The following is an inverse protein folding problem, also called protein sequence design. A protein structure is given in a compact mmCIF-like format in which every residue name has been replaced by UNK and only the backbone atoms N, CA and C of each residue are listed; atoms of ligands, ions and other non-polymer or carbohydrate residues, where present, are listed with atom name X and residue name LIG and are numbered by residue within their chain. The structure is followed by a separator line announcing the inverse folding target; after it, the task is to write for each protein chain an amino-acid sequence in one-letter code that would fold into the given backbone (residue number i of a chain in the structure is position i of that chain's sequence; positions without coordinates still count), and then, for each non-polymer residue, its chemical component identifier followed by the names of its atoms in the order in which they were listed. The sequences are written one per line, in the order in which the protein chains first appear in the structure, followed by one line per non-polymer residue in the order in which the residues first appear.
data_IF_920527854218
#
_entry.id   IF_920527854218
#
_cell.length_a   1.000
_cell.length_b   1.000
_cell.length_c   1.000
_cell.angle_alpha   90.00
_cell.angle_beta   90.00
_cell.angle_gamma   90.00
#
_symmetry.space_group_name_H-M   'P 1'
#
loop_
_entity.id
_entity.type
_entity.pdbx_description
1 polymer ?
#
# COMPACT_ATOMS: atom_id res chain seq x y z
N UNK A 1 0.14 -22.85 19.26
CA UNK A 1 -0.04 -23.25 18.11
C UNK A 1 -1.18 -23.31 18.05
N UNK A 2 -2.78 -23.48 17.49
CA UNK A 2 -3.65 -23.47 16.66
C UNK A 2 -5.14 -23.10 16.66
N UNK A 3 -5.22 -22.24 15.41
CA UNK A 3 -6.31 -21.69 15.07
C UNK A 3 -6.35 -22.85 14.01
N UNK A 4 -7.24 -23.48 13.81
CA UNK A 4 -7.45 -24.40 13.03
C UNK A 4 -8.95 -24.53 12.40
N UNK A 5 -8.62 -23.73 11.01
CA UNK A 5 -9.50 -23.39 9.62
C UNK A 5 -10.18 -25.03 9.29
N UNK A 6 -11.42 -25.01 9.99
CA UNK A 6 -11.53 -26.63 9.34
C UNK A 6 -11.94 -26.35 7.90
N UNK A 7 -10.90 -27.42 6.88
CA UNK A 7 -11.19 -26.61 5.19
C UNK A 7 -9.97 -27.12 4.40
N UNK A 8 -9.75 -28.43 4.67
CA UNK A 8 -8.28 -28.68 3.55
C UNK A 8 -6.74 -28.25 4.41
N UNK A 9 -6.86 -27.70 5.18
CA UNK A 9 -5.25 -27.71 5.97
C UNK A 9 -4.25 -26.48 5.26
N UNK A 10 -4.96 -25.62 4.93
CA UNK A 10 -4.55 -24.80 4.51
C UNK A 10 -4.61 -23.22 5.57
N UNK A 11 -3.31 -22.96 5.95
CA UNK A 11 -3.73 -21.85 7.09
C UNK A 11 -3.21 -20.41 6.44
N UNK A 12 -3.18 -19.20 6.56
CA UNK A 12 -2.79 -17.98 6.08
C UNK A 12 -1.23 -18.26 7.08
N UNK A 13 -0.17 -17.56 6.06
CA UNK A 13 0.94 -17.52 6.28
C UNK A 13 0.96 -16.45 7.34
N UNK A 14 0.29 -15.49 7.15
CA UNK A 14 0.70 -13.91 8.34
C UNK A 14 -1.04 -13.90 8.42
N UNK A 15 -0.89 -13.87 10.10
CA UNK A 15 -2.13 -12.44 10.51
C UNK A 15 -1.62 -11.31 10.75
N UNK A 16 -2.37 -10.09 10.40
CA UNK A 16 -1.77 -8.82 10.96
C UNK A 16 -3.20 -8.37 11.89
N UNK A 17 -2.35 -7.80 12.80
CA UNK A 17 -3.31 -6.95 14.32
C UNK A 17 -3.37 -5.75 13.94
N UNK A 18 -4.08 -4.97 14.39
CA UNK A 18 -4.15 -3.22 14.78
C UNK A 18 -2.63 -3.11 15.63
N UNK A 19 -3.00 -3.53 16.86
CA UNK A 19 -1.84 -3.62 17.95
C UNK A 19 -1.44 -4.87 18.30
N UNK A 20 -0.43 -4.43 19.02
CA UNK A 20 0.52 -5.86 19.59
C UNK A 20 -0.48 -6.21 20.90
N UNK A 21 -1.26 -5.34 21.93
CA UNK A 21 -2.22 -6.67 22.63
C UNK A 21 -3.27 -7.67 22.10
N UNK A 22 -4.11 -7.00 21.03
CA UNK A 22 -4.18 -7.91 19.91
C UNK A 22 -3.93 -9.13 19.62
N UNK A 23 -2.82 -8.95 18.87
CA UNK A 23 -1.66 -10.43 18.87
C UNK A 23 -1.77 -11.13 20.33
N UNK A 24 -1.11 -10.58 21.03
CA UNK A 24 -0.53 -11.14 22.30
C UNK A 24 -1.79 -12.12 23.18
N UNK A 25 -3.04 -10.91 23.42
CA UNK A 25 -4.82 -12.15 23.51
C UNK A 25 -4.91 -13.00 22.81
N UNK A 26 -4.83 -12.79 21.22
CA UNK A 26 -4.78 -14.17 20.05
C UNK A 26 -3.53 -15.03 20.51
N UNK A 27 -2.36 -14.89 20.81
CA UNK A 27 -1.75 -15.87 21.58
C UNK A 27 -1.87 -16.57 22.54
N UNK A 28 -2.35 -15.83 23.96
CA UNK A 28 -2.58 -16.54 24.72
C UNK A 28 -3.74 -17.50 25.03
N UNK A 29 -4.70 -17.25 23.98
CA UNK A 29 -5.90 -18.20 24.15
C UNK A 29 -5.86 -19.37 23.01
N UNK A 30 -5.71 -20.66 22.95
CA UNK A 30 -5.22 -21.35 21.86
C UNK A 30 -6.87 -22.05 21.12
N UNK A 31 -7.32 -22.11 22.59
CA UNK A 31 -8.96 -22.40 22.75
C UNK A 31 -10.08 -20.82 21.81
N UNK A 32 -9.57 -20.49 21.31
CA UNK A 32 -10.27 -19.13 20.60
C UNK A 32 -9.49 -19.21 18.77
N UNK A 33 -10.76 -18.58 18.31
CA UNK A 33 -10.28 -18.29 16.65
C UNK A 33 -8.64 -17.47 16.63
N UNK A 34 -8.00 -17.91 16.49
CA UNK A 34 -6.43 -16.96 16.33
C UNK A 34 -7.03 -15.86 15.25
N UNK A 35 -7.92 -16.07 14.37
CA UNK A 35 -7.77 -15.14 13.28
C UNK A 35 -8.74 -14.22 13.81
N UNK A 36 -9.59 -13.76 15.17
CA UNK A 36 -10.91 -13.62 15.15
C UNK A 36 -10.84 -11.60 15.49
N UNK A 37 -9.21 -11.64 16.13
CA UNK A 37 -8.90 -10.18 16.46
C UNK A 37 -8.33 -9.42 15.28
N UNK A 38 -7.77 -10.49 13.88
CA UNK A 38 -6.91 -9.86 13.05
C UNK A 38 -7.79 -8.79 12.28
N UNK A 39 -6.86 -7.97 11.75
CA UNK A 39 -7.16 -6.86 10.65
C UNK A 39 -7.34 -7.41 9.31
N UNK A 40 -6.58 -8.19 9.22
CA UNK A 40 -6.50 -8.91 7.49
C UNK A 40 -5.47 -10.31 7.91
N UNK A 41 -5.47 -10.85 6.68
CA UNK A 41 -4.87 -12.18 6.97
C UNK A 41 -3.75 -12.36 5.72
N UNK A 42 -2.52 -12.96 5.39
CA UNK A 42 -1.83 -12.70 4.55
C UNK A 42 -1.11 -14.21 4.05
N UNK A 43 -0.87 -14.14 3.01
CA UNK A 43 -0.19 -15.39 2.54
C UNK A 43 0.80 -14.63 1.10
N UNK A 44 2.13 -15.54 1.47
CA UNK A 44 3.27 -15.30 0.57
C UNK A 44 4.06 -16.18 -0.28
N UNK A 45 4.21 -16.07 -1.25
CA UNK A 45 5.28 -17.12 -2.20
C UNK A 45 6.01 -16.37 -2.64
N UNK A 46 7.22 -17.32 -3.20
CA UNK A 46 8.14 -17.14 -3.77
C UNK A 46 8.07 -16.40 -4.69
N UNK A 47 9.29 -15.36 -4.82
CA UNK A 47 9.45 -14.47 -5.67
C UNK A 47 8.96 -14.63 -7.43
N UNK A 48 9.20 -15.57 -8.17
CA UNK A 48 8.97 -16.15 -9.42
C UNK A 48 7.64 -16.59 -9.67
N UNK A 49 6.88 -16.73 -8.41
CA UNK A 49 5.13 -17.47 -8.92
C UNK A 49 4.50 -15.98 -9.45
N UNK A 50 3.72 -16.21 -10.77
CA UNK A 50 2.54 -15.29 -11.03
C UNK A 50 1.66 -16.06 -10.58
N UNK A 51 1.14 -14.85 -10.16
CA UNK A 51 -0.55 -14.78 -9.33
C UNK A 51 -1.39 -14.81 -10.79
N UNK A 52 -1.07 -14.71 -11.60
CA UNK A 52 -2.25 -14.90 -13.16
C UNK A 52 -1.69 -15.89 -13.93
N UNK A 53 -3.21 -17.00 -14.57
CA UNK A 53 -2.56 -18.02 -15.06
C UNK A 53 -1.69 -18.06 -16.12
N UNK A 54 -0.89 -19.65 -16.00
CA UNK A 54 -0.16 -19.91 -17.20
C UNK A 54 -1.20 -20.85 -18.14
N UNK A 55 -1.67 -20.06 -19.10
CA UNK A 55 -2.10 -20.45 -20.08
C UNK A 55 -1.36 -21.85 -20.71
N UNK A 56 -1.85 -23.59 -19.80
CA UNK A 56 -1.55 -24.62 -20.07
C UNK A 56 -2.02 -25.61 -20.24
N UNK A 57 -2.11 -26.84 -21.67
CA UNK A 57 -2.72 -27.61 -21.10
C UNK A 57 -2.27 -28.80 -20.25
N UNK A 58 -3.17 -29.08 -18.97
CA UNK A 58 -2.26 -30.00 -17.93
C UNK A 58 -2.79 -28.93 -16.78
N UNK A 59 -4.03 -29.88 -15.84
CA UNK A 59 -4.12 -30.26 -14.24
C UNK A 59 -4.79 -28.29 -14.42
N UNK A 60 -6.33 -28.28 -14.93
CA UNK A 60 -6.77 -26.85 -14.82
C UNK A 60 -7.27 -27.10 -12.93
N UNK A 61 -7.40 -25.40 -12.44
CA UNK A 61 -7.97 -25.25 -11.26
C UNK A 61 -7.28 -25.84 -9.88
N UNK A 62 -6.22 -25.87 -9.54
CA UNK A 62 -5.81 -26.54 -8.35
C UNK A 62 -4.58 -25.48 -7.71
N UNK A 63 -3.93 -24.36 -8.19
CA UNK A 63 -2.60 -23.98 -7.86
C UNK A 63 -2.85 -22.55 -8.31
N UNK A 64 -4.03 -22.01 -8.59
CA UNK A 64 -4.34 -20.75 -8.72
C UNK A 64 -3.94 -20.20 -7.09
N UNK A 65 -3.59 -19.12 -6.97
CA UNK A 65 -3.15 -18.94 -5.60
C UNK A 65 -4.54 -17.84 -5.35
N UNK A 66 -5.42 -17.26 -6.09
CA UNK A 66 -6.38 -16.33 -5.83
C UNK A 66 -7.78 -17.36 -4.97
N UNK A 67 -7.51 -18.90 -5.28
CA UNK A 67 -8.11 -19.65 -4.19
C UNK A 67 -8.28 -19.54 -3.28
N UNK A 68 -7.12 -19.81 -3.02
CA UNK A 68 -6.12 -19.96 -1.41
C UNK A 68 -6.84 -18.43 -0.97
N UNK A 69 -6.78 -17.37 -1.08
CA UNK A 69 -7.44 -16.17 -0.54
C UNK A 69 -8.68 -15.92 -0.12
N UNK A 70 -9.31 -16.50 -1.40
CA UNK A 70 -10.81 -16.47 -1.79
C UNK A 70 -11.17 -17.76 0.06
N UNK A 71 -11.02 -18.12 -0.49
CA UNK A 71 -10.74 -19.66 0.80
C UNK A 71 -10.67 -19.39 1.79
N UNK A 72 -9.36 -18.46 2.62
CA UNK A 72 -8.51 -17.35 3.78
C UNK A 72 -9.66 -16.73 4.34
N UNK A 73 -10.77 -15.37 2.95
CA UNK A 73 -11.98 -14.71 3.77
C UNK A 73 -12.72 -15.57 3.85
N UNK A 74 -13.37 -16.82 3.54
CA UNK A 74 -14.52 -17.12 3.95
C UNK A 74 -14.39 -17.58 5.13
N UNK A 75 -13.17 -18.42 5.45
CA UNK A 75 -12.89 -19.14 6.46
C UNK A 75 -12.36 -18.48 7.54
N UNK A 76 -12.03 -17.55 7.70
CA UNK A 76 -11.29 -16.38 8.86
C UNK A 76 -12.37 -15.06 8.81
N UNK A 77 -12.53 -14.98 10.27
CA UNK A 77 -13.11 -13.56 10.64
C UNK A 77 -12.70 -12.05 9.84
N UNK A 78 -11.29 -11.90 9.45
CA UNK A 78 -11.03 -11.00 9.04
C UNK A 78 -11.52 -10.03 7.68
N UNK A 79 -11.60 -9.10 6.99
CA UNK A 79 -12.22 -9.42 5.95
C UNK A 79 -11.28 -8.50 4.72
N UNK A 80 -10.36 -8.56 5.09
CA UNK A 80 -9.21 -8.06 4.19
C UNK A 80 -7.81 -9.37 4.18
N UNK A 81 -7.77 -9.44 2.68
CA UNK A 81 -6.56 -10.40 3.01
C UNK A 81 -5.30 -10.09 1.80
N UNK A 82 -4.04 -10.11 2.02
CA UNK A 82 -2.75 -9.79 1.20
C UNK A 82 -2.25 -10.56 0.56
N UNK A 83 -2.27 -10.52 -0.36
CA UNK A 83 -1.21 -11.83 -1.69
C UNK A 83 0.08 -11.57 -2.11
N UNK A 84 1.59 -11.93 -1.78
CA UNK A 84 2.53 -10.85 -2.01
C UNK A 84 3.57 -12.21 -2.70
N UNK A 85 4.25 -12.14 -3.91
CA UNK A 85 5.69 -12.65 -3.72
C UNK A 85 6.89 -11.37 -3.82
N UNK A 86 6.81 -10.85 -2.80
CA UNK A 86 7.51 -9.38 -2.59
C UNK A 86 7.70 -8.45 -4.08
N UNK A 87 7.33 -8.58 -5.19
CA UNK A 87 7.51 -8.02 -6.64
C UNK A 87 6.16 -7.82 -6.67
N UNK A 88 4.80 -7.90 -6.50
CA UNK A 88 3.33 -8.21 -6.67
C UNK A 88 2.92 -8.16 -4.96
N UNK A 89 2.09 -7.04 -4.83
CA UNK A 89 1.28 -6.95 -3.43
C UNK A 89 -0.46 -6.75 -4.17
N UNK A 90 -1.04 -7.80 -3.57
CA UNK A 90 -2.92 -7.66 -4.15
C UNK A 90 -3.28 -7.66 -2.78
N UNK A 91 -4.01 -6.56 -2.30
CA UNK A 91 -5.31 -6.21 -1.69
C UNK A 91 -6.43 -6.91 -1.80
N UNK A 92 -7.26 -7.56 -1.27
CA UNK A 92 -8.49 -8.74 -1.82
C UNK A 92 -9.92 -7.97 -0.27
N UNK A 93 -10.47 -7.46 -0.95
CA UNK A 93 -11.72 -7.74 -0.07
C UNK A 93 -12.30 -8.63 -0.20
N UNK A 94 -13.44 -9.41 1.18
CA UNK A 94 -14.35 -10.05 1.14
C UNK A 94 -15.03 -10.50 0.16
N UNK A 95 -16.11 -9.16 0.18
CA UNK A 95 -16.75 -8.84 -0.71
C UNK A 95 -16.61 -8.95 -2.31
N UNK A 96 -15.93 -9.19 -2.69
CA UNK A 96 -15.41 -9.02 -3.82
C UNK A 96 -14.61 -10.16 -4.54
N UNK A 97 -14.13 -11.01 -3.14
CA UNK A 97 -13.00 -12.31 -3.65
C UNK A 97 -13.46 -13.55 -4.52
N UNK A 98 -14.94 -13.46 -4.55
CA UNK A 98 -15.13 -14.36 -5.30
C UNK A 98 -15.30 -14.25 -7.00
N UNK A 99 -14.71 -13.03 -7.11
CA UNK A 99 -14.92 -12.41 -8.55
C UNK A 99 -13.44 -13.02 -8.95
N UNK A 100 -12.50 -13.53 -8.44
CA UNK A 100 -11.49 -13.81 -8.98
C UNK A 100 -10.12 -12.10 -9.47
N UNK A 101 -10.82 -11.38 -9.62
CA UNK A 101 -10.17 -10.30 -10.31
C UNK A 101 -10.39 -8.69 -9.78
N UNK A 102 -11.13 -8.98 -8.73
CA UNK A 102 -11.21 -7.31 -8.03
C UNK A 102 -10.10 -7.70 -6.71
N UNK A 103 -9.24 -6.36 -6.87
CA UNK A 103 -8.13 -6.60 -6.14
C UNK A 103 -7.19 -5.15 -6.72
N UNK A 104 -6.81 -4.73 -5.54
CA UNK A 104 -5.62 -3.56 -5.77
C UNK A 104 -4.42 -4.17 -5.41
N UNK A 105 -3.86 -3.54 -6.53
CA UNK A 105 -2.42 -4.31 -6.83
C UNK A 105 -1.48 -2.90 -7.13
N UNK A 106 -0.09 -3.40 -6.33
CA UNK A 106 0.91 -2.28 -6.05
C UNK A 106 2.06 -3.37 -6.54
N UNK A 107 2.57 -2.92 -8.13
CA UNK A 107 4.22 -3.10 -7.95
C UNK A 107 5.49 -2.48 -7.98
N UNK A 108 5.70 -3.06 -6.54
CA UNK A 108 7.22 -2.86 -5.66
C UNK A 108 8.46 -2.00 -6.33
N UNK A 109 9.21 -3.15 -7.24
CA UNK A 109 9.68 -2.28 -8.10
C UNK A 109 9.27 -1.22 -9.44
N UNK A 110 8.64 -1.17 -9.49
CA UNK A 110 7.94 0.05 -10.57
C UNK A 110 7.49 0.72 -9.60
N UNK A 111 6.89 0.45 -8.13
CA UNK A 111 6.61 2.06 -7.90
C UNK A 111 8.42 2.38 -7.89
N UNK A 112 9.32 1.73 -6.95
CA UNK A 112 10.39 2.30 -6.43
C UNK A 112 11.02 2.84 -7.44
N UNK A 113 11.22 2.65 -8.70
CA UNK A 113 11.56 3.27 -10.26
C UNK A 113 11.33 4.27 -10.38
N UNK A 114 9.70 4.37 -10.20
CA UNK A 114 8.97 5.51 -10.41
C UNK A 114 9.61 6.52 -9.53
N UNK A 115 9.63 6.52 -8.16
CA UNK A 115 9.88 7.23 -6.98
C UNK A 115 11.32 7.64 -7.39
N UNK A 116 12.69 6.86 -7.76
CA UNK A 116 13.95 7.18 -8.16
C UNK A 116 13.54 8.48 -9.37
N UNK A 117 13.10 8.39 -10.62
CA UNK A 117 13.08 9.09 -11.44
C UNK A 117 12.25 10.44 -11.38
N UNK A 118 10.83 10.61 -10.36
CA UNK A 118 10.49 11.67 -9.76
C UNK A 118 11.55 12.30 -9.33
N UNK A 119 12.30 11.78 -8.08
CA UNK A 119 13.71 12.52 -7.26
C UNK A 119 14.51 12.93 -8.36
N UNK A 120 15.08 12.62 -9.60
CA UNK A 120 15.76 12.94 -10.15
C UNK A 120 15.10 14.47 -11.10
N UNK A 121 13.81 14.14 -11.70
CA UNK A 121 13.13 15.19 -12.52
C UNK A 121 13.02 16.35 -11.54
N UNK A 122 12.78 15.90 -10.10
CA UNK A 122 12.78 17.19 -9.37
C UNK A 122 13.97 18.09 -8.85
N UNK A 123 14.77 17.32 -9.00
CA UNK A 123 16.82 17.71 -8.68
C UNK A 123 16.93 18.91 -10.30
N UNK A 124 16.20 18.38 -11.00
CA UNK A 124 16.40 19.19 -12.50
C UNK A 124 15.94 20.28 -12.56
N UNK A 125 15.06 20.44 -11.80
CA UNK A 125 14.10 21.46 -11.86
C UNK A 125 13.99 22.63 -10.79
N UNK A 126 14.81 21.83 -9.51
CA UNK A 126 15.46 23.18 -8.72
C UNK A 126 15.70 24.21 -9.36
N UNK A 127 16.94 24.14 -9.97
CA UNK A 127 17.48 25.72 -10.50
C UNK A 127 16.61 26.71 -11.24
N UNK A 128 15.27 26.05 -11.58
CA UNK A 128 14.97 26.67 -12.39
C UNK A 128 13.28 27.19 -11.61
N UNK A 129 13.14 26.75 -10.39
CA UNK A 129 12.69 27.14 -9.25
C UNK A 129 12.83 28.39 -8.50
N UNK A 130 14.26 28.08 -8.30
CA UNK A 130 15.29 29.36 -7.46
C UNK A 130 15.38 30.61 -8.55
N UNK A 131 15.32 30.36 -9.65
CA UNK A 131 15.55 31.68 -10.52
C UNK A 131 13.97 31.98 -10.28
N UNK A 132 13.19 31.51 -11.00
CA UNK A 132 11.34 31.53 -10.41
C UNK A 132 11.03 32.47 -9.04
N UNK A 133 11.39 31.94 -8.10
CA UNK A 133 11.08 32.63 -6.74
C UNK A 133 12.48 33.74 -6.65
N UNK A 134 13.50 34.26 -7.09
CA UNK A 134 14.42 35.10 -7.01
C UNK A 134 14.21 36.37 -8.45
N UNK A 135 12.94 35.70 -9.23
CA UNK A 135 12.74 36.62 -10.15
C UNK A 135 11.47 37.27 -9.50
N UNK A 136 10.41 36.47 -8.74
CA UNK A 136 9.13 37.21 -8.28
C UNK A 136 9.67 37.87 -7.30
N UNK A 137 10.85 37.60 -6.17
CA UNK A 137 11.21 38.56 -5.11
C UNK A 137 11.99 40.12 -5.80
N UNK A 138 12.11 39.98 -7.18
CA UNK A 138 12.74 41.37 -8.02
C UNK A 138 11.65 41.98 -8.35
N UNK A 139 10.17 41.28 -8.45
CA UNK A 139 8.99 42.13 -9.20
C UNK A 139 8.59 42.25 -7.83
N UNK A 140 8.76 42.19 -6.82
CA UNK A 140 7.55 42.41 -5.18
C UNK A 140 8.72 43.79 -5.06
N UNK A 141 9.99 43.55 -4.93
CA UNK A 141 11.23 44.92 -4.90
C UNK A 141 10.97 46.41 -6.25
N UNK A 142 10.37 45.60 -7.25
CA UNK A 142 10.10 47.11 -8.18
C UNK A 142 9.01 47.65 -7.86
N UNK A 143 7.55 46.58 -7.85
CA UNK A 143 6.50 46.95 -7.41
C UNK A 143 6.32 48.13 -5.95
N UNK A 144 6.96 47.87 -5.14
CA UNK A 144 7.01 48.14 -3.59
C UNK A 144 7.89 50.00 -4.45
N UNK A 145 8.97 49.74 -4.85
CA UNK A 145 9.66 51.19 -5.40
C UNK A 145 8.25 52.01 -6.35
N UNK A 146 7.74 51.42 -6.99
CA UNK A 146 7.22 52.15 -7.77
C UNK A 146 6.24 52.55 -7.38
N UNK A 147 5.37 52.15 -6.31
CA UNK A 147 4.34 52.94 -5.55
C UNK A 147 4.71 53.28 -4.48
N UNK A 148 5.96 53.09 -3.86
CA UNK A 148 6.94 53.89 -2.77
C UNK A 148 6.37 53.69 -1.59
N UNK A 149 6.15 51.87 -0.98
CA UNK A 149 5.61 51.56 -0.14
C UNK A 149 6.78 51.52 0.72
N UNK A 150 6.44 52.00 2.13
CA UNK A 150 7.07 51.91 3.35
C UNK A 150 7.31 50.63 4.09
N UNK A 151 8.64 50.09 4.64
CA UNK A 151 8.55 49.17 5.44
C UNK A 151 7.11 48.24 6.32
N UNK A 152 6.65 49.54 6.82
CA UNK A 152 5.05 49.05 7.51
C UNK A 152 4.31 48.29 6.39
N UNK A 153 4.24 49.41 5.31
CA UNK A 153 3.30 48.66 4.23
C UNK A 153 3.88 47.64 3.71
N UNK A 154 4.96 47.34 3.52
CA UNK A 154 5.43 46.28 3.04
C UNK A 154 5.13 45.45 3.91
N UNK A 155 5.45 45.07 5.19
CA UNK A 155 4.74 44.35 6.26
C UNK A 155 3.55 43.70 6.14
N UNK A 156 2.59 44.84 5.87
CA UNK A 156 1.34 44.13 5.97
C UNK A 156 0.98 43.37 4.55
N UNK A 157 2.01 43.97 3.49
CA UNK A 157 1.88 43.15 2.18
C UNK A 157 1.71 41.85 2.06
N UNK A 158 2.97 41.35 2.69
CA UNK A 158 4.27 39.77 2.85
C UNK A 158 3.30 39.26 4.20
N UNK A 159 2.00 39.60 5.20
CA UNK A 159 1.36 39.67 5.89
C UNK A 159 2.36 39.29 7.27
N UNK A 160 3.21 39.89 7.50
CA UNK A 160 4.42 39.80 8.62
C UNK A 160 4.20 40.65 9.99
#
# INVERSE_FOLDING_TARGET
MQGAVLGKGKRPDYAIFPDEESLNEASSKPEEDYYRRAVAVGDAKAWKVSFDKQRGRGSFEMQNPRFQIDAYLRDTPPKWAILTNGRLWRLYHESTSYKLDSFYEVNLPALLALQAEFEVSVEKLQPLRERIEATDRLIDAVVYRLYGLTEEEIGIVEGK
#
